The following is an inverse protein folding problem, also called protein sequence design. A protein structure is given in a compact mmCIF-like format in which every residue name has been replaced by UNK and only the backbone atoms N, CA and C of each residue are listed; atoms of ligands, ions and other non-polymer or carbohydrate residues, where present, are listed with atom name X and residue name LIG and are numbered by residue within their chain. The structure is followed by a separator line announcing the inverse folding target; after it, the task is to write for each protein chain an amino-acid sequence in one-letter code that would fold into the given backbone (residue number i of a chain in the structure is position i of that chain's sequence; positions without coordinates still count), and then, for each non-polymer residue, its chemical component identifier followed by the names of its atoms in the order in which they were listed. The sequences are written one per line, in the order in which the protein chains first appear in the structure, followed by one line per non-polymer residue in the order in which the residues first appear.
data_IF_448643439917
#
_entry.id   IF_448643439917
#
_cell.length_a   1.000
_cell.length_b   1.000
_cell.length_c   1.000
_cell.angle_alpha   90.00
_cell.angle_beta   90.00
_cell.angle_gamma   90.00
#
_symmetry.space_group_name_H-M   'P 1'
#
loop_
_entity.id
_entity.type
_entity.pdbx_description
1 polymer ?
#
# COMPACT_ATOMS: atom_id res chain seq x y z
N UNK A 1 -10.53 -33.98 -6.54
CA UNK A 1 -12.20 -34.74 -6.07
C UNK A 1 -12.47 -35.99 -6.49
N UNK A 2 -13.91 -36.33 -6.13
CA UNK A 2 -14.31 -37.90 -6.52
C UNK A 2 -14.55 -38.11 -7.99
N UNK A 3 -15.15 -38.88 -8.08
CA UNK A 3 -15.35 -39.45 -9.99
C UNK A 3 -15.44 -38.19 -10.66
N UNK A 4 -14.98 -38.47 -11.66
CA UNK A 4 -14.93 -37.53 -13.06
C UNK A 4 -16.69 -36.69 -13.30
N UNK A 5 -17.54 -37.70 -12.69
CA UNK A 5 -19.11 -37.33 -12.91
C UNK A 5 -19.71 -36.66 -11.86
N UNK A 6 -19.47 -37.15 -10.72
CA UNK A 6 -19.92 -36.17 -9.49
C UNK A 6 -19.01 -34.94 -9.26
N UNK A 7 -17.85 -34.67 -9.76
CA UNK A 7 -17.08 -33.35 -9.80
C UNK A 7 -17.62 -32.71 -11.03
N UNK A 8 -17.88 -33.41 -12.02
CA UNK A 8 -18.72 -32.23 -13.12
C UNK A 8 -19.93 -31.96 -12.95
N UNK A 9 -21.05 -32.60 -11.97
CA UNK A 9 -22.45 -31.81 -11.82
C UNK A 9 -22.33 -31.20 -10.47
N UNK A 10 -20.65 -31.01 -9.94
CA UNK A 10 -21.26 -29.92 -8.46
C UNK A 10 -20.21 -28.35 -9.38
N UNK A 11 -19.34 -28.73 -10.27
CA UNK A 11 -19.22 -27.72 -11.12
C UNK A 11 -20.40 -26.72 -11.93
N UNK A 12 -20.86 -27.60 -12.24
CA UNK A 12 -22.43 -27.15 -13.17
C UNK A 12 -22.96 -26.62 -11.93
N UNK A 13 -23.44 -27.22 -10.81
CA UNK A 13 -24.31 -26.61 -10.07
C UNK A 13 -23.95 -25.48 -9.09
N UNK A 14 -22.73 -24.86 -9.23
CA UNK A 14 -21.99 -23.91 -8.53
C UNK A 14 -21.89 -22.79 -10.04
N UNK A 15 -22.07 -23.36 -11.06
CA UNK A 15 -22.12 -22.22 -12.25
C UNK A 15 -20.83 -22.41 -12.85
N UNK A 16 -19.93 -23.20 -12.61
CA UNK A 16 -18.48 -23.21 -13.66
C UNK A 16 -18.92 -24.61 -14.81
N UNK A 17 -18.66 -24.16 -15.87
CA UNK A 17 -18.39 -24.96 -16.92
C UNK A 17 -17.55 -25.98 -16.95
N UNK A 18 -17.46 -27.28 -16.31
CA UNK A 18 -16.35 -27.88 -16.41
C UNK A 18 -15.21 -28.50 -17.15
N UNK A 19 -15.89 -28.58 -18.92
CA UNK A 19 -14.85 -28.87 -19.68
C UNK A 19 -14.69 -30.26 -19.34
N UNK A 20 -13.18 -30.51 -20.05
CA UNK A 20 -13.00 -31.27 -19.88
C UNK A 20 -12.04 -31.70 -18.87
N UNK A 21 -12.08 -32.83 -17.97
CA UNK A 21 -11.91 -33.23 -16.94
C UNK A 21 -10.83 -34.29 -16.60
N UNK A 22 -9.60 -33.84 -16.16
CA UNK A 22 -8.45 -34.43 -15.86
C UNK A 22 -8.58 -35.33 -14.89
N UNK A 23 -8.61 -36.74 -15.00
CA UNK A 23 -8.32 -37.37 -14.17
C UNK A 23 -6.66 -37.63 -13.62
N UNK A 24 -6.38 -38.18 -12.06
CA UNK A 24 -4.96 -38.64 -11.83
C UNK A 24 -3.94 -39.14 -12.51
N UNK A 25 -4.88 -40.31 -13.18
CA UNK A 25 -3.88 -41.54 -14.02
C UNK A 25 -3.49 -40.64 -15.43
N UNK A 26 -4.08 -39.52 -15.66
CA UNK A 26 -3.62 -38.74 -16.88
C UNK A 26 -2.38 -38.08 -16.52
N UNK A 27 -2.29 -37.33 -15.46
CA UNK A 27 -1.44 -36.46 -14.92
C UNK A 27 -0.06 -37.29 -14.18
N UNK A 28 -0.59 -38.58 -14.19
CA UNK A 28 0.59 -39.70 -14.40
C UNK A 28 1.73 -39.80 -14.95
N UNK A 29 0.66 -39.47 -16.13
CA UNK A 29 1.48 -40.20 -17.82
C UNK A 29 1.92 -38.36 -18.60
N UNK A 30 1.43 -37.35 -17.90
CA UNK A 30 1.86 -35.80 -17.99
C UNK A 30 3.65 -35.84 -17.65
N UNK A 31 4.41 -35.10 -18.34
CA UNK A 31 5.28 -34.32 -18.60
C UNK A 31 5.22 -33.03 -17.68
N UNK A 32 5.96 -32.14 -17.03
CA UNK A 32 5.97 -31.15 -16.34
C UNK A 32 5.84 -29.95 -17.11
N UNK A 33 6.04 -29.91 -18.62
CA UNK A 33 5.58 -29.02 -19.49
C UNK A 33 3.85 -29.19 -19.66
N UNK A 34 3.58 -30.52 -20.09
CA UNK A 34 2.04 -30.62 -20.49
C UNK A 34 1.14 -30.56 -19.51
N UNK A 35 1.56 -30.92 -18.11
CA UNK A 35 1.01 -30.83 -16.95
C UNK A 35 1.05 -29.23 -16.71
N UNK A 36 1.97 -28.31 -16.89
CA UNK A 36 1.59 -26.75 -16.82
C UNK A 36 0.71 -26.69 -18.23
N UNK A 37 0.64 -27.08 -19.21
CA UNK A 37 0.12 -26.71 -20.10
C UNK A 37 -1.59 -26.70 -19.97
N UNK A 38 -1.90 -28.29 -19.39
CA UNK A 38 -3.02 -28.92 -19.15
C UNK A 38 -4.06 -27.92 -17.54
N UNK A 39 -2.83 -27.63 -16.64
CA UNK A 39 -3.43 -26.76 -15.81
C UNK A 39 -3.62 -25.90 -15.87
N UNK A 40 -3.16 -24.75 -16.69
CA UNK A 40 -3.63 -23.30 -17.87
C UNK A 40 -5.06 -23.50 -18.45
N UNK A 41 -4.91 -24.65 -19.30
CA UNK A 41 -6.40 -24.81 -19.90
C UNK A 41 -7.63 -25.54 -19.61
N UNK A 42 -7.45 -26.30 -18.05
CA UNK A 42 -8.17 -26.65 -17.52
C UNK A 42 -8.44 -26.59 -16.12
N UNK A 43 -9.82 -26.37 -15.54
CA UNK A 43 -10.12 -26.01 -14.27
C UNK A 43 -10.49 -27.28 -13.19
N UNK A 44 -11.13 -28.12 -13.61
CA UNK A 44 -11.14 -29.76 -12.69
C UNK A 44 -10.13 -30.56 -13.26
N UNK A 45 -10.02 -31.48 -12.08
CA UNK A 45 -8.91 -32.16 -11.71
C UNK A 45 -9.99 -33.43 -11.01
N UNK A 46 -9.89 -34.74 -11.37
CA UNK A 46 -10.62 -35.93 -10.87
C UNK A 46 -10.06 -36.93 -10.37
N UNK A 47 -10.48 -37.55 -8.98
CA UNK A 47 -9.85 -38.97 -8.52
C UNK A 47 -8.33 -38.87 -8.50
N UNK A 48 -7.45 -37.60 -7.61
CA UNK A 48 -6.31 -37.09 -7.36
C UNK A 48 -5.87 -37.91 -6.52
N UNK A 49 -4.62 -38.29 -6.36
CA UNK A 49 -3.93 -38.67 -4.66
C UNK A 49 -3.78 -37.53 -4.43
N UNK A 50 -3.28 -37.42 -2.94
CA UNK A 50 -2.64 -36.71 -2.52
C UNK A 50 -1.05 -35.81 -3.14
N UNK A 51 -0.31 -36.57 -3.55
CA UNK A 51 0.49 -36.74 -4.20
C UNK A 51 0.12 -36.00 -5.53
N UNK A 52 -0.69 -36.15 -6.06
CA UNK A 52 -1.00 -35.57 -7.33
C UNK A 52 -1.47 -34.31 -7.23
N UNK A 53 -2.04 -34.08 -6.47
CA UNK A 53 -2.79 -32.35 -5.99
C UNK A 53 -1.41 -31.73 -5.55
N UNK A 54 -0.30 -32.56 -4.93
CA UNK A 54 0.54 -31.47 -4.21
C UNK A 54 1.19 -31.55 -6.06
N UNK A 55 1.60 -32.33 -6.98
CA UNK A 55 2.43 -32.01 -8.02
C UNK A 55 1.82 -30.85 -8.60
N UNK A 56 0.59 -30.85 -8.87
CA UNK A 56 -0.45 -29.57 -9.48
C UNK A 56 0.00 -28.36 -8.81
N UNK A 57 0.11 -28.63 -7.80
CA UNK A 57 0.01 -27.09 -6.63
C UNK A 57 1.21 -26.53 -7.43
N UNK A 58 2.54 -27.28 -7.25
CA UNK A 58 3.92 -27.41 -7.38
C UNK A 58 4.28 -26.96 -9.17
N UNK A 59 3.43 -27.40 -9.78
CA UNK A 59 3.62 -27.08 -11.08
C UNK A 59 2.77 -25.72 -11.77
N UNK A 60 2.29 -25.28 -10.66
CA UNK A 60 0.79 -24.08 -10.72
C UNK A 60 2.41 -22.90 -10.36
N UNK A 61 2.89 -23.13 -9.25
CA UNK A 61 3.83 -22.27 -8.74
C UNK A 61 5.06 -21.94 -9.47
N UNK A 62 5.55 -23.16 -10.32
CA UNK A 62 6.70 -23.20 -11.07
C UNK A 62 6.08 -21.92 -12.36
N UNK A 63 4.73 -22.21 -12.80
CA UNK A 63 4.41 -21.48 -13.79
C UNK A 63 3.99 -19.64 -13.40
N UNK A 64 4.38 -19.37 -12.21
CA UNK A 64 4.82 -18.34 -11.90
C UNK A 64 3.24 -17.69 -10.67
N UNK A 65 1.89 -18.80 -10.43
CA UNK A 65 1.28 -18.55 -9.49
C UNK A 65 1.17 -18.90 -8.02
N UNK A 66 0.23 -17.93 -7.46
CA UNK A 66 0.46 -18.06 -6.01
C UNK A 66 -0.52 -18.91 -6.08
N UNK A 67 -0.65 -20.20 -5.15
CA UNK A 67 -1.69 -21.15 -5.04
C UNK A 67 -2.14 -20.97 -3.81
N UNK A 68 -3.19 -20.76 -3.81
CA UNK A 68 -4.21 -21.17 -2.02
C UNK A 68 -4.44 -22.41 -2.64
N UNK A 69 -4.53 -23.13 -1.37
CA UNK A 69 -4.92 -24.95 -1.27
C UNK A 69 -6.24 -24.90 0.29
N UNK A 70 -7.40 -25.34 -0.48
CA UNK A 70 -8.53 -25.33 0.66
C UNK A 70 -8.67 -26.87 0.59
N UNK A 71 -8.31 -27.24 1.72
CA UNK A 71 -8.78 -28.69 2.39
C UNK A 71 -9.03 -29.08 3.73
N UNK A 72 -9.84 -29.96 3.94
CA UNK A 72 -10.68 -30.50 4.76
C UNK A 72 -10.01 -31.95 5.47
N UNK A 73 -9.48 -32.54 4.66
CA UNK A 73 -9.50 -34.02 4.98
C UNK A 73 -7.95 -34.47 5.10
N UNK A 74 -7.69 -35.69 5.92
CA UNK A 74 -6.29 -36.00 6.25
C UNK A 74 -5.38 -36.17 4.94
N UNK A 75 -6.26 -36.45 3.49
CA UNK A 75 -5.54 -36.30 2.13
C UNK A 75 -4.94 -35.45 1.77
N UNK A 76 -5.63 -34.34 2.20
CA UNK A 76 -5.13 -32.35 1.97
C UNK A 76 -4.25 -31.88 2.59
N UNK A 77 -3.19 -32.59 3.32
CA UNK A 77 -2.22 -31.97 4.43
C UNK A 77 -1.16 -31.65 3.51
N UNK A 78 -0.54 -32.76 3.00
CA UNK A 78 0.57 -32.49 1.33
C UNK A 78 0.18 -31.24 1.01
N UNK A 79 -1.05 -31.01 0.24
CA UNK A 79 -1.58 -30.09 -0.55
C UNK A 79 -1.44 -28.57 0.14
N UNK A 80 -2.16 -28.51 1.54
CA UNK A 80 -1.86 -27.90 2.71
C UNK A 80 -0.70 -26.96 2.63
N UNK A 81 0.32 -27.94 3.05
CA UNK A 81 1.69 -27.85 2.82
C UNK A 81 2.39 -27.15 1.91
N UNK A 82 2.47 -27.44 0.82
CA UNK A 82 2.88 -27.62 -0.27
C UNK A 82 2.34 -26.03 -1.49
N UNK A 83 1.49 -25.58 -0.80
CA UNK A 83 0.79 -24.37 -1.25
C UNK A 83 1.29 -23.68 -0.46
N UNK A 84 1.34 -21.98 -1.69
CA UNK A 84 1.55 -20.69 -0.76
C UNK A 84 0.83 -20.53 0.40
N UNK A 85 -0.85 -20.60 0.73
CA UNK A 85 -1.62 -20.28 1.23
C UNK A 85 -2.28 -21.71 1.57
N UNK A 86 -1.91 -22.56 2.77
CA UNK A 86 -2.94 -23.85 3.09
C UNK A 86 -3.97 -23.41 3.62
N UNK A 87 -5.69 -23.39 2.83
CA UNK A 87 -6.65 -23.27 3.86
C UNK A 87 -7.68 -24.44 4.33
N UNK A 88 -7.77 -24.77 5.74
CA UNK A 88 -8.80 -25.13 6.40
C UNK A 88 -10.01 -25.02 6.72
N UNK A 89 -10.97 -25.58 7.27
CA UNK A 89 -12.05 -25.11 7.91
C UNK A 89 -12.40 -26.01 9.30
N UNK A 90 -12.91 -25.32 10.66
CA UNK A 90 -12.48 -25.68 11.79
C UNK A 90 -13.12 -27.17 12.07
N UNK A 91 -14.63 -27.60 11.21
CA UNK A 91 -14.70 -28.94 11.30
C UNK A 91 -13.69 -30.33 10.63
N UNK A 92 -12.39 -29.42 10.27
CA UNK A 92 -11.55 -30.08 9.31
C UNK A 92 -10.84 -31.37 10.33
N UNK A 93 -9.98 -31.98 9.23
CA UNK A 93 -9.69 -32.96 10.29
C UNK A 93 -8.02 -32.51 11.27
N UNK A 94 -7.57 -33.14 12.09
CA UNK A 94 -6.63 -32.40 13.18
C UNK A 94 -5.70 -32.42 11.95
N UNK A 95 -4.86 -33.16 11.32
CA UNK A 95 -3.55 -33.20 10.63
C UNK A 95 -3.89 -31.80 9.61
N UNK A 96 -5.30 -31.87 9.28
CA UNK A 96 -5.21 -30.90 7.84
C UNK A 96 -5.33 -29.18 8.66
N UNK A 97 -5.88 -29.14 9.84
CA UNK A 97 -5.96 -28.13 10.63
C UNK A 97 -4.83 -27.61 10.48
N UNK A 98 -3.89 -28.58 11.24
CA UNK A 98 -2.05 -28.58 11.67
C UNK A 98 -1.18 -28.13 10.34
N UNK A 99 -1.65 -28.33 8.91
CA UNK A 99 -1.30 -28.73 8.43
C UNK A 99 -1.16 -26.96 7.59
N UNK A 100 -2.45 -26.04 7.86
CA UNK A 100 -2.93 -25.36 7.43
C UNK A 100 -2.45 -23.35 7.46
N UNK A 101 -2.27 -22.77 6.67
CA UNK A 101 -1.93 -21.31 7.43
C UNK A 101 -3.26 -20.70 7.95
N UNK A 102 -4.13 -21.38 7.43
CA UNK A 102 -5.86 -20.22 7.91
C UNK A 102 -6.81 -21.50 8.16
N UNK A 103 -7.55 -21.01 9.23
CA UNK A 103 -8.31 -21.95 9.55
C UNK A 103 -9.96 -20.65 9.39
N UNK A 104 -10.80 -21.18 8.53
CA UNK A 104 -11.94 -20.52 8.45
C UNK A 104 -12.78 -21.23 9.20
N UNK A 105 -13.48 -20.44 10.50
CA UNK A 105 -14.37 -20.34 10.97
C UNK A 105 -15.95 -21.22 11.13
N UNK A 106 -16.07 -20.92 9.85
CA UNK A 106 -17.27 -21.05 9.08
C UNK A 106 -16.90 -21.81 7.80
N UNK A 107 -17.36 -23.13 7.11
CA UNK A 107 -17.64 -24.03 6.14
C UNK A 107 -18.01 -23.16 5.13
N UNK A 108 -17.99 -22.21 4.31
CA UNK A 108 -18.50 -21.41 3.54
C UNK A 108 -17.02 -20.98 2.39
N UNK A 109 -17.19 -21.27 1.04
CA UNK A 109 -16.80 -20.37 0.21
C UNK A 109 -16.78 -18.91 0.08
N UNK A 110 -17.82 -18.55 0.19
CA UNK A 110 -18.62 -17.11 0.90
C UNK A 110 -17.27 -16.23 1.48
N UNK A 111 -16.99 -16.87 2.52
CA UNK A 111 -16.03 -16.50 3.76
C UNK A 111 -14.70 -16.40 3.40
N UNK A 112 -14.27 -17.74 2.23
CA UNK A 112 -12.93 -17.77 1.52
C UNK A 112 -12.97 -16.27 0.88
N UNK A 113 -14.04 -15.82 -0.14
CA UNK A 113 -14.02 -15.24 -1.27
C UNK A 113 -13.65 -13.69 -0.31
N UNK A 114 -15.35 -13.45 0.71
CA UNK A 114 -14.60 -12.34 1.46
C UNK A 114 -12.84 -12.03 2.03
N UNK A 115 -12.24 -13.09 2.47
CA UNK A 115 -10.99 -13.31 3.24
C UNK A 115 -10.07 -12.78 1.64
N UNK A 116 -10.28 -13.35 0.62
CA UNK A 116 -9.63 -13.43 -0.57
C UNK A 116 -9.48 -11.36 -0.74
N UNK A 117 -10.64 -10.72 -0.94
CA UNK A 117 -11.58 -9.89 -1.12
C UNK A 117 -10.61 -8.50 0.02
N UNK A 118 -10.57 -9.04 0.90
CA UNK A 118 -9.56 -8.56 2.62
C UNK A 118 -8.68 -8.35 2.34
N UNK A 119 -7.94 -9.32 1.64
CA UNK A 119 -6.54 -9.79 1.74
C UNK A 119 -5.84 -9.01 0.80
N UNK A 120 -6.62 -8.37 -0.72
CA UNK A 120 -6.24 -7.90 -1.10
C UNK A 120 -6.69 -6.05 -0.76
N UNK A 121 -7.55 -5.48 -0.27
CA UNK A 121 -7.42 -4.60 0.16
C UNK A 121 -6.63 -3.78 1.33
N UNK A 122 -6.06 -5.36 2.34
CA UNK A 122 -5.04 -4.98 3.23
C UNK A 122 -3.55 -4.61 2.52
N UNK A 123 -3.41 -5.69 1.63
CA UNK A 123 -2.03 -5.36 0.37
C UNK A 123 -2.12 -4.00 -0.22
N UNK A 124 -3.56 -3.98 -0.60
CA UNK A 124 -3.45 -2.27 -1.59
C UNK A 124 -2.76 -1.48 -0.29
N UNK A 125 -3.51 -0.97 0.98
CA UNK A 125 -2.99 -0.45 2.26
C UNK A 125 -2.22 -0.09 2.39
N UNK A 126 -1.15 -1.39 2.67
CA UNK A 126 0.22 -1.99 2.78
C UNK A 126 1.02 -1.04 1.95
N UNK A 127 0.89 -1.05 0.43
CA UNK A 127 1.29 -0.71 -0.85
C UNK A 127 1.24 0.84 -0.39
N UNK A 128 0.47 1.51 -0.39
CA UNK A 128 0.02 3.44 0.16
C UNK A 128 1.50 3.42 1.05
N UNK A 129 0.77 2.94 2.21
CA UNK A 129 2.06 3.66 2.97
C UNK A 129 3.39 3.50 2.67
N UNK A 130 3.50 1.98 1.60
CA UNK A 130 5.09 2.16 1.54
C UNK A 130 5.28 3.13 0.61
N UNK A 131 4.41 3.40 -0.07
CA UNK A 131 5.12 4.31 -1.64
C UNK A 131 4.93 6.00 -1.28
N UNK A 132 3.73 6.28 0.21
CA UNK A 132 3.78 7.32 0.74
C UNK A 132 5.01 7.83 1.23
N UNK A 133 5.69 6.90 1.98
CA UNK A 133 6.57 7.01 3.04
C UNK A 133 7.42 6.91 2.88
N UNK A 134 8.38 5.82 1.47
CA UNK A 134 9.44 5.73 0.96
C UNK A 134 9.53 7.61 0.18
N UNK A 135 8.65 7.55 -0.20
CA UNK A 135 9.11 8.86 -1.58
C UNK A 135 8.77 10.33 -0.47
N UNK A 136 8.25 10.31 0.97
CA UNK A 136 8.38 11.68 1.60
C UNK A 136 9.31 11.28 2.01
N UNK A 137 9.89 10.25 2.51
CA UNK A 137 11.36 10.38 3.39
C UNK A 137 12.64 10.74 2.26
N UNK A 138 12.49 10.41 1.11
CA UNK A 138 13.01 10.32 -0.13
C UNK A 138 13.28 12.59 -0.35
N UNK A 139 12.18 12.91 -0.60
CA UNK A 139 11.40 14.27 -0.73
C UNK A 139 12.48 14.96 0.41
N UNK A 140 12.04 14.81 1.90
CA UNK A 140 12.95 15.48 3.04
C UNK A 140 14.35 15.38 2.76
N UNK A 141 15.15 14.08 2.79
CA UNK A 141 16.05 13.95 2.47
C UNK A 141 16.79 15.00 1.24
N UNK A 142 16.44 14.93 0.33
CA UNK A 142 16.62 15.78 -0.83
C UNK A 142 16.77 17.01 -0.61
N UNK A 143 15.59 17.80 0.04
CA UNK A 143 15.14 19.10 0.46
C UNK A 143 16.00 19.54 1.70
N UNK A 144 16.25 18.96 2.24
CA UNK A 144 17.67 18.93 3.66
C UNK A 144 19.27 18.92 2.77
N UNK A 145 19.55 18.38 1.67
CA UNK A 145 20.85 18.66 0.94
C UNK A 145 20.89 20.03 0.29
N UNK A 146 19.75 19.96 -0.65
CA UNK A 146 19.33 21.65 -1.38
C UNK A 146 19.70 22.33 -0.07
N UNK A 147 19.08 22.79 1.19
CA UNK A 147 18.80 23.90 1.99
C UNK A 147 20.54 23.72 2.99
N UNK A 148 21.22 22.90 2.97
CA UNK A 148 22.26 22.61 3.28
C UNK A 148 23.46 23.21 2.34
N UNK A 149 23.35 23.42 1.08
CA UNK A 149 24.31 24.04 0.16
C UNK A 149 24.01 25.63 0.32
N UNK A 150 22.75 26.26 0.75
CA UNK A 150 22.82 27.39 0.10
C UNK A 150 22.27 28.40 2.22
N UNK A 151 22.23 27.74 3.33
CA UNK A 151 21.64 28.20 4.26
C UNK A 151 22.50 28.11 5.41
N UNK A 152 22.92 29.37 6.27
CA UNK A 152 24.09 29.30 6.85
C UNK A 152 23.73 28.27 8.50
N UNK A 153 22.68 28.09 8.46
CA UNK A 153 21.89 27.13 9.44
C UNK A 153 21.25 25.87 9.24
N UNK A 154 20.65 24.77 9.89
CA UNK A 154 20.11 23.81 9.85
C UNK A 154 18.88 24.38 9.38
N UNK A 155 17.79 23.78 8.44
CA UNK A 155 17.02 24.22 7.45
C UNK A 155 15.55 23.35 8.97
N UNK A 156 16.28 22.38 9.64
CA UNK A 156 15.62 21.83 10.95
C UNK A 156 16.43 21.12 11.48
N UNK A 157 16.14 21.18 13.12
CA UNK A 157 17.06 20.40 14.04
C UNK A 157 16.96 18.87 14.12
N UNK A 158 17.10 18.13 14.25
CA UNK A 158 16.67 16.72 14.49
C UNK A 158 15.54 16.37 15.28
N UNK A 159 15.66 16.77 16.57
CA UNK A 159 14.60 16.99 17.07
C UNK A 159 13.27 17.58 16.58
N UNK A 160 13.00 18.53 15.63
CA UNK A 160 11.79 19.16 15.08
C UNK A 160 11.74 18.04 14.21
N UNK A 161 12.39 17.41 13.59
CA UNK A 161 12.60 16.50 12.44
C UNK A 161 12.30 15.25 12.73
N UNK A 162 12.52 14.97 14.36
CA UNK A 162 11.37 13.81 14.74
C UNK A 162 9.96 13.80 15.16
N UNK A 163 9.85 15.44 15.99
CA UNK A 163 8.12 15.48 15.96
C UNK A 163 7.85 15.43 14.94
N UNK A 164 8.47 15.72 13.84
CA UNK A 164 7.29 15.99 12.70
C UNK A 164 7.14 14.98 12.05
N UNK A 165 8.21 14.07 12.03
CA UNK A 165 7.91 12.14 11.50
C UNK A 165 6.83 11.89 12.26
N UNK A 166 7.22 11.66 13.67
CA UNK A 166 6.10 10.85 14.56
C UNK A 166 5.00 11.65 14.22
N UNK A 167 4.55 12.58 14.41
CA UNK A 167 3.21 13.67 13.65
C UNK A 167 2.30 13.12 12.47
N UNK A 168 3.65 12.69 11.76
CA UNK A 168 3.32 12.38 9.90
C UNK A 168 3.00 11.19 9.99
N UNK A 169 3.84 10.11 10.96
CA UNK A 169 3.18 8.44 11.12
C UNK A 169 2.25 8.18 11.95
N UNK A 170 1.38 9.19 13.17
CA UNK A 170 -0.19 9.35 13.58
C UNK A 170 -0.86 9.36 12.67
N UNK A 171 -0.49 10.25 11.52
CA UNK A 171 -1.36 10.44 10.45
C UNK A 171 -1.79 9.14 9.90
N UNK A 172 -1.06 8.40 9.34
CA UNK A 172 -1.08 7.40 8.75
C UNK A 172 -1.68 6.15 9.23
N UNK A 173 -1.75 6.03 10.42
CA UNK A 173 -2.29 4.72 11.22
C UNK A 173 -3.73 4.69 10.77
N UNK A 174 -4.35 5.60 10.48
CA UNK A 174 -5.72 5.34 9.47
C UNK A 174 -5.20 4.49 8.63
N UNK A 175 -4.67 4.28 7.68
CA UNK A 175 -4.62 3.96 6.03
C UNK A 175 -5.25 2.40 6.47
N UNK A 176 -5.11 1.59 7.67
CA UNK A 176 -5.48 0.05 7.22
C UNK A 176 -7.21 0.65 7.21
N UNK A 177 -7.61 1.27 7.37
CA UNK A 177 -9.39 1.60 6.88
C UNK A 177 -9.57 2.54 5.84
N UNK A 178 -8.68 2.69 4.86
CA UNK A 178 -9.05 3.36 3.83
C UNK A 178 -9.58 2.15 3.18
N UNK A 179 -10.04 3.28 1.92
CA UNK A 179 -10.84 2.23 0.99
C UNK A 179 -9.81 1.96 -0.07
N UNK A 180 -9.69 0.93 -0.56
CA UNK A 180 -8.82 0.67 -2.14
C UNK A 180 -9.71 1.09 -2.89
N UNK A 181 -8.60 1.43 -4.70
CA UNK A 181 -9.90 1.47 -5.40
C UNK A 181 -10.76 0.27 -5.94
N UNK A 182 -11.76 0.05 -6.82
CA UNK A 182 -12.42 -1.42 -7.07
C UNK A 182 -10.88 -1.96 -8.62
N UNK A 183 -10.64 -1.13 -9.06
CA UNK A 183 -9.62 -1.52 -9.88
C UNK A 183 -8.68 -2.12 -9.89
N UNK A 184 -7.76 -1.74 -8.40
CA UNK A 184 -7.05 -2.30 -7.72
C UNK A 184 -7.51 -3.87 -6.85
N UNK A 185 -8.25 -3.95 -6.83
CA UNK A 185 -8.72 -5.62 -5.78
C UNK A 185 -9.20 -6.30 -6.72
N UNK A 186 -9.42 -6.14 -8.50
CA UNK A 186 -9.64 -6.96 -9.65
C UNK A 186 -8.93 -8.16 -9.65
N UNK A 187 -7.32 -7.72 -9.45
CA UNK A 187 -6.17 -8.69 -10.12
C UNK A 187 -5.55 -8.65 -8.79
N UNK A 188 -4.93 -9.99 -8.65
CA UNK A 188 -3.75 -9.80 -7.07
C UNK A 188 -2.40 -9.59 -7.72
N UNK A 189 -2.14 -8.46 -6.76
CA UNK A 189 -0.78 -7.98 -6.81
C UNK A 189 0.36 -8.29 -6.39
N UNK A 190 1.54 -8.23 -6.63
CA UNK A 190 2.84 -9.18 -6.35
C UNK A 190 3.66 -7.93 -5.64
N UNK A 191 4.31 -7.98 -4.61
CA UNK A 191 5.56 -7.21 -3.99
C UNK A 191 6.15 -6.86 -5.16
N UNK A 192 6.84 -5.55 -5.48
CA UNK A 192 7.53 -5.05 -6.34
C UNK A 192 8.30 -4.24 -5.67
N UNK A 193 9.78 -3.98 -5.52
CA UNK A 193 10.59 -3.37 -4.92
C UNK A 193 10.92 -2.29 -5.83
N UNK A 194 11.42 -2.63 -6.91
CA UNK A 194 11.75 -2.01 -8.12
C UNK A 194 10.44 -0.66 -8.71
N UNK A 195 9.43 -1.12 -8.12
CA UNK A 195 8.41 -0.18 -8.36
C UNK A 195 8.21 0.65 -7.09
N UNK A 196 8.31 0.41 -6.29
CA UNK A 196 8.33 1.34 -4.90
C UNK A 196 9.58 2.22 -5.46
N UNK A 197 10.87 1.55 -5.76
CA UNK A 197 12.02 2.87 -6.10
C UNK A 197 11.44 3.71 -7.09
N UNK A 198 11.30 3.05 -7.83
CA UNK A 198 10.78 4.23 -9.13
C UNK A 198 9.90 5.21 -9.12
N UNK A 199 8.45 4.98 -8.27
CA UNK A 199 7.70 5.59 -7.51
C UNK A 199 8.33 6.86 -6.90
N UNK A 200 9.04 6.50 -5.54
CA UNK A 200 10.11 6.96 -4.53
C UNK A 200 10.98 8.29 -5.33
N UNK A 201 11.41 7.79 -6.37
CA UNK A 201 12.43 8.86 -7.49
C UNK A 201 11.37 9.85 -8.59
N UNK A 202 10.30 9.42 -8.64
CA UNK A 202 9.64 10.20 -9.54
C UNK A 202 8.42 10.96 -8.83
N UNK A 203 7.83 10.71 -7.74
CA UNK A 203 7.17 11.18 -6.72
C UNK A 203 7.67 12.05 -5.76
N UNK A 204 8.66 11.32 -5.04
CA UNK A 204 9.30 12.32 -4.10
C UNK A 204 10.04 13.71 -4.23
N UNK A 205 10.83 13.95 -5.90
CA UNK A 205 11.02 15.28 -5.65
C UNK A 205 9.89 16.55 -5.64
N UNK A 206 8.49 16.05 -5.92
CA UNK A 206 7.67 17.07 -6.16
C UNK A 206 7.11 18.00 -4.88
N UNK A 207 7.25 17.00 -3.87
CA UNK A 207 7.36 17.73 -2.27
C UNK A 207 8.63 18.74 -2.19
N UNK A 208 9.53 18.43 -2.48
CA UNK A 208 10.56 19.12 -2.33
C UNK A 208 10.94 20.31 -3.08
N UNK A 209 10.00 20.46 -4.43
CA UNK A 209 9.95 21.87 -5.11
C UNK A 209 9.21 22.82 -4.18
N UNK A 210 8.36 22.41 -3.50
CA UNK A 210 7.81 23.28 -2.31
C UNK A 210 8.19 23.78 -1.04
N UNK A 211 8.97 22.39 -0.49
CA UNK A 211 9.90 22.95 0.25
C UNK A 211 10.93 24.06 -0.19
N UNK A 212 11.47 23.55 -1.32
CA UNK A 212 12.16 24.83 -1.75
C UNK A 212 11.82 26.26 -1.84
N UNK A 213 10.49 26.55 -2.09
CA UNK A 213 9.85 27.55 -2.41
C UNK A 213 9.55 27.96 -0.79
N UNK A 214 9.20 27.31 -0.28
CA UNK A 214 9.24 27.50 1.54
C UNK A 214 10.02 27.98 1.71
N UNK A 215 11.38 27.74 1.71
CA UNK A 215 12.70 27.87 1.67
C UNK A 215 13.12 29.70 1.19
N UNK A 216 12.53 29.67 0.23
CA UNK A 216 13.09 30.94 -0.74
C UNK A 216 12.02 31.75 0.15
N UNK A 217 11.03 31.72 0.27
CA UNK A 217 9.35 32.35 1.15
C UNK A 217 10.31 32.89 2.78
N UNK A 218 10.58 32.18 3.24
CA UNK A 218 11.18 32.36 4.75
C UNK A 218 12.47 33.57 4.62
N UNK A 219 13.45 33.11 3.56
CA UNK A 219 14.47 33.83 3.22
C UNK A 219 14.02 35.85 2.46
N UNK A 220 13.51 35.15 1.66
CA UNK A 220 13.16 36.90 0.58
C UNK A 220 12.01 37.56 1.32
N UNK A 221 11.21 36.56 1.76
CA UNK A 221 9.53 37.58 2.42
C UNK A 221 10.04 37.53 3.85
N UNK A 222 10.15 36.51 4.55
CA UNK A 222 10.44 36.98 5.66
C UNK A 222 11.64 37.13 6.41
N UNK A 223 12.83 37.23 5.81
CA UNK A 223 14.13 37.61 6.18
C UNK A 223 14.93 36.97 6.85
N UNK A 224 14.33 36.37 7.23
CA UNK A 224 15.21 34.82 8.13
C UNK A 224 15.96 34.46 7.25
N UNK A 225 16.97 35.12 7.49
CA UNK A 225 18.69 34.47 6.45
C UNK A 225 19.64 35.21 7.58
N UNK A 226 19.74 34.78 8.59
CA UNK A 226 21.03 34.46 10.24
C UNK A 226 20.53 33.76 11.11
N UNK A 227 21.29 33.50 11.42
CA UNK A 227 21.03 32.53 12.72
C UNK A 227 20.28 32.66 14.12
N UNK A 228 20.25 34.05 14.05
CA UNK A 228 19.45 34.41 15.33
C UNK A 228 18.00 34.57 14.59
N UNK A 229 17.38 34.48 13.37
CA UNK A 229 16.21 34.15 12.62
C UNK A 229 16.14 32.51 12.05
N UNK A 230 17.24 31.55 12.70
CA UNK A 230 17.08 30.49 12.34
C UNK A 230 15.51 29.70 13.25
N UNK A 231 14.98 30.36 14.04
CA UNK A 231 13.75 29.74 14.67
C UNK A 231 12.51 30.00 13.92
N UNK A 232 12.03 30.75 12.94
CA UNK A 232 11.25 31.52 12.02
C UNK A 232 11.68 30.88 11.04
N UNK A 233 12.76 30.46 10.25
CA UNK A 233 13.10 29.89 9.36
C UNK A 233 12.33 28.43 9.64
N UNK A 234 12.29 27.79 10.69
CA UNK A 234 12.85 26.23 11.02
C UNK A 234 11.09 25.95 11.65
N UNK A 235 10.23 27.26 12.00
CA UNK A 235 8.54 26.99 11.83
C UNK A 235 8.44 26.89 10.89
N UNK A 236 8.47 28.14 9.95
CA UNK A 236 7.98 28.13 8.04
C UNK A 236 8.08 27.16 7.90
N UNK A 237 9.11 26.02 7.62
CA UNK A 237 9.32 24.72 6.70
C UNK A 237 8.69 23.84 7.63
N UNK A 238 8.87 23.47 9.10
CA UNK A 238 7.94 22.68 9.98
C UNK A 238 6.44 22.24 9.50
N UNK A 239 6.04 23.61 9.16
CA UNK A 239 4.75 23.51 9.62
C UNK A 239 4.46 22.97 7.59
N UNK A 240 4.78 23.89 6.87
CA UNK A 240 4.90 23.34 5.34
C UNK A 240 5.25 22.06 5.39
N UNK A 241 6.22 21.48 5.78
CA UNK A 241 6.61 20.25 5.30
C UNK A 241 5.32 19.35 6.13
N UNK A 242 4.51 19.56 7.46
CA UNK A 242 4.16 18.52 8.01
C UNK A 242 2.31 18.85 7.13
N UNK A 243 2.40 19.92 6.43
CA UNK A 243 0.81 19.76 6.28
C UNK A 243 0.82 19.30 4.65
N UNK A 244 2.50 19.53 4.22
CA UNK A 244 2.02 18.83 2.71
C UNK A 244 2.43 17.59 2.69
N UNK A 245 3.19 16.76 4.07
CA UNK A 245 3.45 15.68 3.71
C UNK A 245 2.00 14.66 4.20
N UNK A 246 1.18 15.39 5.07
CA UNK A 246 0.00 14.93 5.84
C UNK A 246 -1.15 15.12 4.10
N UNK A 247 -1.10 15.94 3.23
CA UNK A 247 -2.21 15.96 2.24
C UNK A 247 -1.47 14.81 1.26
N UNK A 248 -0.19 14.45 1.10
CA UNK A 248 0.55 13.44 0.08
C UNK A 248 -0.36 12.28 0.38
N UNK A 249 -0.97 11.86 1.78
CA UNK A 249 -1.74 11.02 2.02
C UNK A 249 -2.92 10.70 1.22
N UNK A 250 -3.96 12.09 1.04
CA UNK A 250 -5.08 12.10 0.33
C UNK A 250 -4.60 12.54 -1.05
N UNK A 251 -3.68 12.99 -1.43
CA UNK A 251 -3.16 13.26 -2.97
C UNK A 251 -2.28 11.63 -3.55
N UNK A 252 -2.23 10.49 -3.14
CA UNK A 252 -1.34 9.05 -3.11
C UNK A 252 -2.18 8.05 -3.07
N UNK A 253 -3.50 7.93 -2.54
CA UNK A 253 -4.21 6.81 -1.92
C UNK A 253 -4.47 6.18 -3.01
N UNK A 254 -5.07 6.91 -3.77
CA UNK A 254 -5.85 6.79 -5.21
C UNK A 254 -5.30 7.20 -6.57
N UNK A 255 -5.82 6.51 -7.25
CA UNK A 255 -5.18 7.21 -8.97
C UNK A 255 -6.42 7.64 -9.27
N UNK A 256 -7.86 8.05 -8.70
CA UNK A 256 -8.25 8.99 -8.75
C UNK A 256 -8.03 10.17 -8.52
N UNK A 257 -9.01 11.87 -9.00
CA UNK A 257 -8.93 12.53 -8.23
C UNK A 257 -9.52 12.71 -6.88
N UNK A 258 -8.57 13.13 -6.03
CA UNK A 258 -8.90 13.05 -4.59
C UNK A 258 -9.79 14.50 -3.89
N UNK A 259 -11.02 14.04 -3.16
CA UNK A 259 -11.74 14.61 -2.64
C UNK A 259 -12.93 14.55 -3.20
N UNK A 260 -13.11 14.65 -5.31
CA UNK A 260 -13.65 14.96 -6.10
C UNK A 260 -13.96 13.17 -6.69
N UNK A 261 -13.36 12.54 -6.85
CA UNK A 261 -13.59 11.26 -7.09
C UNK A 261 -13.47 10.31 -6.28
N UNK A 262 -12.41 10.72 -5.45
CA UNK A 262 -12.10 9.16 -4.15
C UNK A 262 -12.08 10.04 -3.16
N UNK A 263 -12.97 9.86 -2.14
CA UNK A 263 -12.65 10.45 -0.79
C UNK A 263 -12.10 9.31 0.16
N UNK A 264 -11.22 9.73 0.67
CA UNK A 264 -10.80 9.12 1.93
C UNK A 264 -12.06 8.25 2.61
N UNK A 265 -11.64 7.34 3.74
CA UNK A 265 -12.41 7.09 4.97
C UNK A 265 -12.26 8.13 5.85
N UNK A 266 -13.48 7.83 6.74
CA UNK A 266 -13.49 8.91 7.95
C UNK A 266 -12.74 9.04 8.75
N UNK A 267 -12.33 7.62 9.28
CA UNK A 267 -11.02 7.62 10.09
C UNK A 267 -9.75 8.59 9.06
N UNK A 268 -9.26 8.35 8.03
CA UNK A 268 -8.36 8.78 7.66
C UNK A 268 -8.26 10.43 7.44
N UNK A 269 -9.43 10.89 6.91
CA UNK A 269 -9.95 12.21 7.25
C UNK A 269 -9.45 12.90 8.61
N UNK A 270 -10.44 12.58 9.87
CA UNK A 270 -10.13 13.10 10.88
C UNK A 270 -8.81 12.87 11.30
N UNK A 271 -8.16 12.07 11.13
CA UNK A 271 -6.76 11.53 11.98
C UNK A 271 -5.78 12.76 11.19
N UNK A 272 -6.08 12.53 9.34
CA UNK A 272 -4.76 13.69 9.27
C UNK A 272 -5.14 15.07 9.16
N UNK A 273 -6.68 15.97 9.08
CA UNK A 273 -7.12 16.82 9.93
C UNK A 273 -7.08 16.79 11.28
N UNK A 274 -7.18 16.44 12.23
CA UNK A 274 -6.26 16.99 13.15
C UNK A 274 -4.88 16.70 13.52
N UNK A 275 -4.31 15.85 12.69
CA UNK A 275 -2.45 16.17 12.55
C UNK A 275 -1.91 17.48 11.84
N UNK A 276 -2.83 17.73 10.67
CA UNK A 276 -2.48 19.32 10.31
C UNK A 276 -2.92 20.24 11.04
N UNK A 277 -4.25 20.26 12.17
CA UNK A 277 -4.20 21.03 12.83
C UNK A 277 -3.53 21.56 13.78
N UNK A 278 -2.86 20.22 14.76
CA UNK A 278 -1.68 20.39 15.47
C UNK A 278 -0.55 20.61 14.82
N UNK A 279 0.03 20.38 13.84
CA UNK A 279 1.09 21.08 12.78
C UNK A 279 0.56 22.44 13.23
N UNK A 280 -0.12 22.84 12.33
CA UNK A 280 -0.72 24.61 12.70
C UNK A 280 -0.27 24.93 13.95
N UNK A 281 -1.34 24.63 15.15
CA UNK A 281 -1.09 24.66 16.69
C UNK A 281 1.04 25.14 17.36
N UNK A 282 1.19 23.89 16.86
CA UNK A 282 2.87 23.62 17.54
C UNK A 282 3.47 24.43 17.46
N UNK A 283 4.21 25.58 16.52
CA UNK A 283 4.86 26.99 16.73
C UNK A 283 4.32 27.74 17.91
N UNK A 284 3.08 27.59 18.65
CA UNK A 284 2.60 28.52 19.09
C UNK A 284 2.01 28.27 20.45
N UNK A 285 2.81 26.55 20.62
CA UNK A 285 2.77 25.73 22.26
C UNK A 285 3.99 26.35 22.59
N UNK A 286 3.77 25.26 24.35
CA UNK A 286 5.09 25.25 24.72
C UNK A 286 5.50 24.40 24.37
N UNK A 287 5.16 23.37 23.93
CA UNK A 287 6.04 22.32 23.37
C UNK A 287 7.11 22.38 21.91
N UNK A 288 6.17 23.97 20.99
CA UNK A 288 7.10 23.65 19.84
C UNK A 288 8.01 24.84 20.65
N UNK A 289 7.96 26.01 21.67
CA UNK A 289 9.18 26.66 22.00
C UNK A 289 10.26 25.75 22.68
N UNK A 290 9.77 24.07 23.31
CA UNK A 290 11.01 23.31 23.82
C UNK A 290 11.62 22.77 22.66
N UNK A 291 11.09 22.69 21.61
CA UNK A 291 12.05 22.10 20.62
C UNK A 291 12.35 23.35 19.45
N UNK A 292 12.36 24.39 19.75
CA UNK A 292 13.22 25.66 19.20
C UNK A 292 12.47 26.37 18.00
N UNK A 293 11.34 25.94 17.97
CA UNK A 293 10.37 26.91 17.10
C UNK A 293 9.64 28.05 18.03
N UNK A 294 9.36 28.76 17.22
CA UNK A 294 8.24 30.19 17.30
C UNK A 294 7.08 30.27 16.31
N UNK A 295 6.14 31.34 17.36
CA UNK A 295 5.52 31.62 16.43
C UNK A 295 5.74 32.41 14.92
N UNK A 296 4.67 31.87 13.98
CA UNK A 296 4.83 32.52 12.93
C UNK A 296 3.94 33.43 12.74
N UNK A 297 4.62 35.03 11.80
CA UNK A 297 3.86 35.74 11.31
C UNK A 297 1.74 35.23 10.75
N UNK A 298 0.92 35.47 11.07
CA UNK A 298 -0.22 35.91 10.09
C UNK A 298 -0.28 36.02 8.51
N UNK A 299 0.47 36.59 8.04
CA UNK A 299 1.01 36.86 7.01
C UNK A 299 1.80 35.77 6.09
N UNK A 300 1.65 34.70 7.25
CA UNK A 300 2.70 33.41 6.49
C UNK A 300 1.54 32.32 5.94
N UNK A 301 0.54 32.31 6.64
CA UNK A 301 -0.61 31.29 6.51
C UNK A 301 -1.29 31.93 5.03
N UNK A 302 -1.43 32.76 4.17
CA UNK A 302 -1.93 32.67 2.93
C UNK A 302 -1.16 32.56 2.19
N UNK A 303 0.29 32.58 2.43
CA UNK A 303 1.47 31.87 1.46
C UNK A 303 1.66 30.49 1.43
N UNK A 304 1.28 29.99 2.97
CA UNK A 304 1.40 28.63 3.13
C UNK A 304 0.08 27.84 2.37
N UNK A 305 -1.16 28.55 2.57
CA UNK A 305 -2.37 28.38 1.81
C UNK A 305 -2.17 28.05 -0.07
N UNK A 306 -1.64 29.06 -0.09
CA UNK A 306 -1.34 29.18 -1.77
C UNK A 306 0.11 27.72 -2.68
N UNK A 307 0.44 27.81 -1.49
CA UNK A 307 1.65 26.42 -1.48
C UNK A 307 1.00 25.52 -1.51
N UNK A 308 0.20 25.07 -0.74
CA UNK A 308 -0.43 23.79 -0.45
C UNK A 308 -0.95 23.21 -1.75
N UNK A 309 -2.07 24.58 -2.42
CA UNK A 309 -2.62 24.28 -3.31
C UNK A 309 -2.32 24.20 -4.51
N UNK A 310 -0.89 24.51 -4.69
CA UNK A 310 0.15 24.35 -5.73
C UNK A 310 0.26 23.17 -5.31
N UNK A 311 0.85 22.57 -4.62
CA UNK A 311 1.36 21.30 -4.43
C UNK A 311 0.47 20.37 -4.91
N UNK A 312 -1.04 20.80 -4.42
CA UNK A 312 -2.04 19.46 -4.91
C UNK A 312 -1.82 19.43 -6.64
N UNK A 313 -2.01 20.41 -7.04
CA UNK A 313 -2.13 20.53 -8.63
C UNK A 313 -0.90 20.07 -8.98
N UNK A 314 0.31 20.50 -8.62
CA UNK A 314 1.77 19.52 -9.31
C UNK A 314 1.42 18.17 -9.08
N UNK A 315 1.17 17.65 -7.67
CA UNK A 315 0.89 16.48 -7.64
C UNK A 315 -0.04 15.55 -8.38
N UNK A 316 -1.28 16.09 -8.44
CA UNK A 316 -2.16 15.54 -9.22
C UNK A 316 -1.85 15.12 -10.95
N UNK A 317 -0.91 16.46 -11.14
CA UNK A 317 -0.07 16.41 -12.72
C UNK A 317 0.24 15.71 -12.88
N UNK A 318 1.87 15.26 -11.34
CA UNK A 318 2.70 14.21 -11.76
C UNK A 318 2.27 12.72 -11.89
N UNK A 319 1.02 12.70 -10.76
CA UNK A 319 0.43 11.11 -10.91
C UNK A 319 -0.11 10.87 -12.58
N UNK A 320 -0.49 12.05 -13.13
CA UNK A 320 -1.42 11.71 -14.67
C UNK A 320 -0.44 11.21 -15.20
N UNK A 321 1.35 12.31 -15.84
CA UNK A 321 2.39 12.13 -16.02
C UNK A 321 2.95 9.91 -16.09
N UNK A 322 2.67 10.17 -14.52
CA UNK A 322 3.19 8.32 -13.90
C UNK A 322 2.52 7.89 -14.44
N UNK A 323 0.62 7.90 -14.59
CA UNK A 323 0.58 6.58 -14.64
C UNK A 323 0.22 6.59 -16.34
N UNK A 324 0.71 7.58 -16.79
CA UNK A 324 0.28 7.42 -18.60
C UNK A 324 1.59 6.65 -18.98
N UNK A 325 2.69 6.87 -18.22
CA UNK A 325 4.13 6.58 -18.98
C UNK A 325 4.73 4.98 -18.58
N UNK A 326 3.90 4.64 -17.21
CA UNK A 326 4.46 3.77 -16.01
C UNK A 326 3.02 2.19 -16.80
N UNK A 327 2.28 2.84 -16.99
CA UNK A 327 0.88 2.22 -17.11
C UNK A 327 -0.05 2.15 -15.69
N UNK A 328 0.43 2.31 -14.60
CA UNK A 328 -0.22 2.10 -13.35
C UNK A 328 0.45 2.89 -12.71
N UNK A 329 -0.66 2.83 -11.38
CA UNK A 329 -0.37 3.94 -10.13
C UNK A 329 0.12 3.08 -8.96
N UNK A 330 -0.23 1.79 -8.87
CA UNK A 330 0.57 0.85 -7.30
C UNK A 330 1.12 -0.42 -7.70
#
# INVERSE_FOLDING_TARGET
GDTPVITAKICHEVGLEPGTVITGDQIDAMNEQELLAAARDHDVFARLTPLQKSRIIKTLQQGGHTVGFLGDGINDAPGLRDADVGISVDSAADIAKESADIILLEKSLMVLEEGVVKGRETFGNIMKYLNMTASSNFGNVFSVLVASAFIPFLPMLPIQLLLQNLMYDFSQLSLPWDRVDKEFLQKPRKWDAKNIGRFMVWIGPTSSIFDITTYALMWFVFGATSVEMQSLFQSGWFVEGLLSQTLVVHMLRTRKIPFVQSTAALPVLLLTGTVMALGIYMPFSGLGELVGLEPLPWSYFPWLAGTLLCYCVVAQGMKVVYIRKFGRWF
#
